data_IF_510971270376
#
_entry.id   IF_510971270376
#
_cell.length_a   1.000
_cell.length_b   1.000
_cell.length_c   1.000
_cell.angle_alpha   90.00
_cell.angle_beta   90.00
_cell.angle_gamma   90.00
#
_symmetry.space_group_name_H-M   'P 1'
#
loop_
_entity.id
_entity.type
_entity.pdbx_description
1 polymer ?
#
# COMPACT_ATOMS: atom_id res chain seq x y z
N UNK A 1 -6.40 18.70 14.08
CA UNK A 1 -7.81 18.09 12.99
C UNK A 1 -7.36 16.63 12.71
N UNK A 2 -6.22 16.36 12.40
CA UNK A 2 -6.02 14.91 12.12
C UNK A 2 -6.34 13.42 12.90
N UNK A 3 -6.30 13.66 14.31
CA UNK A 3 -6.51 13.19 15.47
C UNK A 3 -7.64 12.65 15.63
N UNK A 4 -9.07 13.44 15.23
CA UNK A 4 -10.05 13.35 15.36
C UNK A 4 -10.82 12.57 14.22
N UNK A 5 -10.35 13.21 12.78
CA UNK A 5 -10.65 12.37 11.53
C UNK A 5 -10.38 11.10 11.97
N UNK A 6 -8.70 10.64 12.49
CA UNK A 6 -8.44 9.73 12.05
C UNK A 6 -9.60 8.54 13.15
N UNK A 7 -9.83 8.69 14.68
CA UNK A 7 -10.57 8.59 15.40
C UNK A 7 -11.95 8.17 15.13
N UNK A 8 -12.54 9.08 14.10
CA UNK A 8 -14.26 8.94 13.70
C UNK A 8 -13.87 7.30 12.17
N UNK A 9 -12.93 7.39 11.48
CA UNK A 9 -12.31 6.56 10.41
C UNK A 9 -12.37 5.38 10.93
N UNK A 10 -11.21 5.48 12.67
CA UNK A 10 -11.04 4.07 13.49
C UNK A 10 -12.43 3.57 13.61
N UNK A 11 -13.73 4.51 14.70
CA UNK A 11 -14.66 4.07 14.95
C UNK A 11 -15.75 3.28 13.62
N UNK A 12 -15.79 4.05 12.69
CA UNK A 12 -16.64 3.52 11.64
C UNK A 12 -16.41 2.39 10.70
N UNK A 13 -14.53 1.74 11.14
CA UNK A 13 -14.38 0.43 10.55
C UNK A 13 -13.94 -0.45 11.51
N UNK A 14 -14.84 -0.44 12.69
CA UNK A 14 -14.41 -0.59 13.81
C UNK A 14 -14.45 -2.44 13.81
N UNK A 15 -15.30 -2.81 13.16
CA UNK A 15 -15.43 -3.95 12.73
C UNK A 15 -14.84 -4.68 11.48
N UNK A 16 -13.78 -3.81 10.81
CA UNK A 16 -12.72 -4.38 9.90
C UNK A 16 -11.35 -4.51 10.69
N UNK A 17 -11.64 -4.56 12.07
CA UNK A 17 -10.31 -4.67 12.81
C UNK A 17 -9.97 -5.86 12.55
N UNK A 18 -7.95 -6.01 12.54
CA UNK A 18 -7.56 -7.11 12.62
C UNK A 18 -7.99 -8.38 11.86
N UNK A 19 -7.88 -7.90 10.90
CA UNK A 19 -8.75 -9.35 9.79
C UNK A 19 -9.48 -10.04 9.87
N UNK A 20 -10.94 -9.19 11.12
CA UNK A 20 -12.18 -9.29 11.19
C UNK A 20 -12.87 -9.88 9.85
N UNK A 21 -13.55 -10.99 9.21
CA UNK A 21 -14.62 -10.80 8.04
C UNK A 21 -13.65 -11.57 6.97
N UNK A 22 -12.08 -11.59 7.12
CA UNK A 22 -11.28 -11.80 5.99
C UNK A 22 -11.25 -13.27 6.42
N UNK A 23 -11.91 -14.29 5.13
CA UNK A 23 -11.78 -15.88 5.54
C UNK A 23 -10.70 -17.00 4.43
N UNK A 24 -9.77 -16.10 3.51
CA UNK A 24 -8.70 -16.18 2.99
C UNK A 24 -7.45 -16.53 4.03
N UNK A 25 -6.94 -17.99 4.09
CA UNK A 25 -5.63 -17.59 5.50
C UNK A 25 -4.57 -16.41 5.13
N UNK A 26 -4.32 -16.87 3.45
CA UNK A 26 -3.16 -16.08 3.37
C UNK A 26 -3.42 -14.28 3.62
N UNK A 27 -4.85 -14.21 2.90
CA UNK A 27 -5.26 -13.54 3.33
C UNK A 27 -4.93 -12.17 5.07
N UNK A 28 -5.56 -12.93 5.73
CA UNK A 28 -5.76 -13.28 6.84
C UNK A 28 -4.42 -12.98 7.73
N UNK A 29 -3.37 -13.55 7.40
CA UNK A 29 -2.10 -13.58 7.60
C UNK A 29 -1.11 -12.23 7.11
N UNK A 30 -1.55 -11.80 5.69
CA UNK A 30 -0.86 -10.67 5.38
C UNK A 30 -1.85 -9.23 5.57
N UNK A 31 -2.83 -9.42 6.50
CA UNK A 31 -3.55 -8.46 6.97
C UNK A 31 -2.70 -8.46 8.69
N UNK A 32 -2.88 -9.44 9.67
CA UNK A 32 -2.12 -9.71 10.57
C UNK A 32 -1.15 -9.29 10.80
N UNK A 33 -0.15 -9.73 10.24
CA UNK A 33 1.55 -9.76 10.01
C UNK A 33 2.14 -8.84 9.39
N UNK A 34 1.37 -7.88 7.83
CA UNK A 34 2.02 -6.73 7.27
C UNK A 34 0.94 -5.53 7.99
N UNK A 35 -0.19 -5.30 7.65
CA UNK A 35 -0.95 -4.34 7.46
C UNK A 35 -1.11 -3.78 9.40
N UNK A 36 -1.58 -4.51 9.83
CA UNK A 36 -1.63 -4.48 11.20
C UNK A 36 -0.84 -4.92 12.20
N UNK A 37 0.60 -5.22 11.57
CA UNK A 37 1.34 -5.45 12.86
C UNK A 37 2.35 -4.39 13.83
N UNK A 38 2.02 -3.97 14.66
CA UNK A 38 2.45 -3.17 15.86
C UNK A 38 4.10 -3.08 16.51
N UNK A 39 4.82 -4.42 16.19
CA UNK A 39 6.48 -4.50 16.41
C UNK A 39 7.02 -3.27 16.18
N UNK A 40 7.68 -3.14 17.07
CA UNK A 40 8.78 -1.80 17.33
C UNK A 40 9.64 -2.34 16.58
N UNK A 41 10.38 -2.12 15.56
CA UNK A 41 11.31 -2.30 14.56
C UNK A 41 12.38 -1.31 15.00
N UNK A 42 13.54 -1.67 15.44
CA UNK A 42 14.67 -0.79 15.74
C UNK A 42 15.12 0.31 14.71
N UNK A 43 15.07 -0.23 13.49
CA UNK A 43 14.97 0.72 12.26
C UNK A 43 13.93 2.08 12.50
N UNK A 44 13.03 1.98 13.04
CA UNK A 44 11.53 2.74 12.90
C UNK A 44 11.96 4.58 14.12
N UNK A 45 12.97 4.22 14.99
CA UNK A 45 13.35 5.38 15.58
C UNK A 45 14.42 6.02 14.82
N UNK A 46 15.22 5.23 14.64
CA UNK A 46 16.44 6.26 13.20
C UNK A 46 15.69 6.79 12.12
N UNK A 47 15.16 5.89 11.53
CA UNK A 47 13.98 6.64 10.19
C UNK A 47 13.34 7.86 10.87
N UNK A 48 13.20 7.85 12.01
CA UNK A 48 11.97 9.42 12.18
C UNK A 48 12.97 10.38 12.44
N UNK A 49 14.25 10.19 13.16
CA UNK A 49 15.14 11.01 13.22
C UNK A 49 15.87 11.93 11.39
N UNK A 50 15.81 11.01 10.33
CA UNK A 50 16.08 10.94 9.00
C UNK A 50 15.16 11.97 8.51
N UNK A 51 14.16 11.70 8.70
CA UNK A 51 12.82 12.63 8.11
C UNK A 51 11.65 13.43 8.88
N UNK A 52 11.21 14.17 8.78
CA UNK A 52 10.43 15.12 9.67
C UNK A 52 9.48 15.22 9.04
N UNK A 53 7.99 13.93 9.16
CA UNK A 53 6.97 13.85 8.58
C UNK A 53 6.04 13.71 9.50
N UNK A 54 4.77 14.31 8.56
CA UNK A 54 3.18 14.68 10.00
C UNK A 54 3.16 12.92 9.83
N UNK A 55 2.15 12.92 10.97
CA UNK A 55 1.82 11.42 11.40
C UNK A 55 0.94 10.09 11.16
N UNK A 56 0.21 10.99 9.84
CA UNK A 56 -0.32 10.46 8.58
C UNK A 56 0.59 9.35 8.05
N UNK A 57 1.83 10.24 7.08
CA UNK A 57 2.65 10.08 6.32
C UNK A 57 3.46 8.78 7.02
N UNK A 58 3.66 9.34 8.63
CA UNK A 58 4.84 7.81 9.09
C UNK A 58 4.35 6.61 9.08
N UNK A 59 2.80 6.34 9.34
CA UNK A 59 2.26 5.06 9.65
C UNK A 59 2.09 4.92 7.80
N UNK A 60 2.02 5.70 6.96
CA UNK A 60 2.48 5.08 5.36
C UNK A 60 3.85 4.36 5.18
N UNK A 61 5.10 5.36 5.49
CA UNK A 61 6.11 4.85 5.74
C UNK A 61 6.37 3.74 6.22
N UNK A 62 5.81 3.59 7.51
CA UNK A 62 5.86 1.96 8.24
C UNK A 62 4.83 1.12 7.57
N UNK A 63 4.14 1.40 7.25
CA UNK A 63 3.59 0.15 6.06
C UNK A 63 4.36 -0.29 5.12
N UNK A 64 4.77 0.72 4.30
CA UNK A 64 6.05 0.67 3.13
C UNK A 64 7.37 -0.34 3.37
N UNK A 65 7.55 0.06 4.72
CA UNK A 65 8.76 -0.81 5.45
C UNK A 65 8.44 -1.93 5.37
N UNK A 66 7.04 -2.45 6.21
CA UNK A 66 7.06 -3.33 6.06
C UNK A 66 6.43 -4.25 4.82
N UNK A 67 6.02 -3.65 4.08
CA UNK A 67 5.82 -4.19 2.57
C UNK A 67 6.36 -4.86 1.91
N UNK A 68 8.35 -3.76 1.93
CA UNK A 68 9.42 -4.33 1.71
C UNK A 68 9.81 -5.38 2.08
N UNK A 69 9.64 -5.33 3.45
CA UNK A 69 10.12 -6.09 4.37
C UNK A 69 9.53 -7.57 3.68
N UNK A 70 8.21 -7.89 3.78
CA UNK A 70 7.51 -9.00 3.32
C UNK A 70 7.75 -9.66 2.10
N UNK A 71 8.08 -9.06 0.86
CA UNK A 71 8.00 -9.28 -0.29
C UNK A 71 9.24 -9.53 -1.05
N UNK A 72 10.34 -8.88 -0.11
CA UNK A 72 11.99 -8.57 -0.25
C UNK A 72 12.01 -8.44 -1.87
N UNK A 73 11.61 -7.58 -2.22
CA UNK A 73 11.64 -7.56 -3.69
C UNK A 73 13.06 -6.45 -4.49
N UNK A 74 13.05 -6.80 -5.55
CA UNK A 74 14.74 -6.49 -6.08
C UNK A 74 14.66 -4.74 -6.65
N UNK A 75 13.21 -4.52 -7.03
CA UNK A 75 12.93 -3.46 -7.51
C UNK A 75 11.53 -2.93 -7.09
N UNK A 76 11.40 -1.55 -7.09
CA UNK A 76 10.51 -0.82 -6.48
C UNK A 76 10.28 0.54 -7.44
N UNK A 77 8.89 0.34 -7.90
CA UNK A 77 8.55 1.41 -8.47
C UNK A 77 7.31 2.65 -7.64
N UNK A 78 8.42 3.49 -7.52
CA UNK A 78 7.63 4.83 -6.68
C UNK A 78 7.21 6.51 -7.64
N UNK A 79 5.83 5.72 -7.71
CA UNK A 79 5.28 6.99 -9.10
C UNK A 79 4.89 8.16 -7.75
N UNK A 80 5.80 9.73 -8.12
CA UNK A 80 5.31 10.88 -7.40
C UNK A 80 5.25 10.74 -5.88
N UNK A 81 6.33 10.22 -5.04
CA UNK A 81 6.24 10.13 -3.85
C UNK A 81 6.15 12.02 -2.82
N UNK A 82 5.32 11.66 -2.08
CA UNK A 82 5.17 13.02 -1.44
C UNK A 82 6.51 13.30 -0.27
N UNK A 83 7.12 12.28 -0.14
CA UNK A 83 8.44 12.82 0.62
C UNK A 83 9.59 11.57 -0.07
N UNK A 84 10.51 11.82 0.03
CA UNK A 84 11.47 10.96 0.14
C UNK A 84 11.65 10.22 1.39
N UNK A 85 11.17 10.36 2.11
CA UNK A 85 11.23 9.20 3.41
C UNK A 85 10.99 7.78 3.46
N UNK A 86 9.72 7.83 1.93
CA UNK A 86 8.95 6.30 1.47
C UNK A 86 10.40 5.68 0.93
N UNK A 87 11.31 6.11 0.07
CA UNK A 87 12.05 5.32 -0.33
C UNK A 87 13.24 5.17 1.00
N UNK A 88 13.36 5.72 1.74
CA UNK A 88 14.12 5.22 3.15
C UNK A 88 13.29 4.11 4.15
N UNK A 89 12.46 4.34 4.17
CA UNK A 89 11.66 3.22 4.96
C UNK A 89 11.77 1.69 3.79
N UNK A 90 11.72 1.66 2.59
CA UNK A 90 11.28 0.80 1.83
C UNK A 90 12.92 0.13 1.74
N UNK A 91 13.82 0.86 2.16
CA UNK A 91 15.29 0.27 2.19
C UNK A 91 15.63 0.00 2.86
N UNK A 92 15.13 0.24 4.51
CA UNK A 92 15.68 -0.07 5.72
C UNK A 92 14.77 -1.55 5.93
N UNK A 93 13.26 -1.90 4.70
CA UNK A 93 12.59 -3.26 5.02
C UNK A 93 13.46 -4.25 4.02
N UNK A 94 14.24 -3.51 2.86
CA UNK A 94 14.85 -4.40 2.23
C UNK A 94 15.91 -3.94 1.60
N UNK A 95 16.99 -3.80 2.02
CA UNK A 95 18.39 -3.65 1.73
C UNK A 95 19.08 -3.20 0.42
N UNK A 96 18.48 -4.49 -0.37
CA UNK A 96 18.99 -4.83 -1.63
C UNK A 96 17.72 -4.01 -2.77
N UNK A 97 16.85 -3.40 -1.98
CA UNK A 97 15.86 -2.76 -3.02
C UNK A 97 16.44 -1.98 -4.30
N UNK A 98 15.94 -1.63 -5.08
CA UNK A 98 16.01 -0.11 -6.12
C UNK A 98 14.83 0.38 -6.18
N UNK A 99 14.98 1.52 -6.13
CA UNK A 99 13.59 2.19 -6.07
C UNK A 99 13.60 3.09 -7.06
N UNK A 100 12.57 3.40 -8.17
CA UNK A 100 12.89 3.62 -9.30
C UNK A 100 12.10 4.67 -9.66
N UNK A 101 11.42 5.66 -10.36
CA UNK A 101 10.30 6.35 -10.88
C UNK A 101 9.50 5.58 -12.26
N UNK A 102 10.04 4.76 -12.86
CA UNK A 102 9.82 4.31 -14.12
C UNK A 102 9.17 3.18 -13.88
N UNK A 103 8.15 2.29 -14.51
CA UNK A 103 8.29 0.91 -15.12
C UNK A 103 8.69 0.20 -15.97
N UNK A 104 9.99 -0.47 -15.31
CA UNK A 104 10.99 -1.04 -16.35
C UNK A 104 11.02 -2.53 -16.41
N UNK A 105 10.22 -3.53 -17.00
CA UNK A 105 10.52 -5.03 -16.49
C UNK A 105 8.99 -5.20 -15.97
N UNK A 106 9.30 -6.58 -15.41
CA UNK A 106 8.52 -6.98 -14.15
C UNK A 106 8.59 -6.25 -13.05
N UNK A 107 7.10 -5.57 -12.37
CA UNK A 107 7.07 -4.84 -11.22
C UNK A 107 6.24 -6.05 -9.71
N UNK A 108 7.52 -5.89 -8.87
CA UNK A 108 7.31 -6.65 -8.05
C UNK A 108 6.57 -5.95 -6.78
N UNK A 109 6.90 -4.80 -6.84
CA UNK A 109 6.19 -3.82 -5.62
C UNK A 109 6.05 -2.38 -6.57
N UNK A 110 4.87 -1.88 -6.49
CA UNK A 110 4.44 -0.42 -7.07
C UNK A 110 4.33 0.50 -5.77
N UNK A 111 4.30 1.81 -5.57
CA UNK A 111 3.52 2.59 -5.22
C UNK A 111 3.37 3.73 -6.31
N UNK A 112 2.14 4.11 -5.88
CA UNK A 112 1.43 5.45 -6.93
C UNK A 112 0.70 6.51 -6.12
N UNK A 113 0.65 7.55 -6.27
CA UNK A 113 0.23 8.76 -5.52
C UNK A 113 -1.02 8.85 -7.06
N UNK A 114 -2.16 9.28 -6.19
CA UNK A 114 -3.51 9.26 -7.13
C UNK A 114 -2.67 11.29 -7.71
N UNK A 115 -2.10 11.58 -8.74
CA UNK A 115 -1.90 12.70 -8.98
C UNK A 115 -1.24 12.85 -10.53
N UNK A 116 -1.20 13.70 -11.26
CA UNK A 116 -0.29 13.72 -12.78
C UNK A 116 -1.27 13.38 -13.51
N UNK A 117 -0.98 12.33 -14.34
CA UNK A 117 -1.39 11.14 -15.26
C UNK A 117 -1.23 9.45 -14.55
N UNK A 118 -1.86 9.89 -13.41
CA UNK A 118 -1.78 8.41 -13.23
C UNK A 118 -2.67 7.41 -13.35
N UNK A 119 -3.51 7.47 -14.15
CA UNK A 119 -4.56 6.72 -15.18
C UNK A 119 -3.65 5.97 -16.45
N UNK A 120 -3.12 6.51 -16.26
CA UNK A 120 -2.28 5.65 -17.92
C UNK A 120 -0.77 5.53 -17.57
N UNK A 121 -0.51 5.92 -16.19
CA UNK A 121 0.86 5.40 -14.95
C UNK A 121 -0.28 3.78 -14.52
N UNK A 122 -1.11 3.86 -13.98
CA UNK A 122 -2.00 2.58 -13.57
C UNK A 122 -1.73 1.70 -14.64
N UNK A 123 -2.12 2.03 -16.10
CA UNK A 123 -1.98 0.91 -17.46
C UNK A 123 -0.74 0.53 -17.46
N UNK A 124 0.21 0.99 -17.33
CA UNK A 124 1.47 0.74 -17.57
C UNK A 124 1.85 0.05 -16.61
N UNK A 125 1.65 -0.10 -15.09
CA UNK A 125 1.64 -1.51 -14.06
C UNK A 125 0.97 -2.04 -14.57
N UNK A 126 -0.19 -2.26 -14.95
CA UNK A 126 -0.87 -3.60 -15.37
C UNK A 126 -0.48 -4.61 -16.05
N UNK A 127 -0.41 -3.53 -17.03
CA UNK A 127 0.65 -4.20 -18.37
C UNK A 127 1.93 -4.59 -18.30
N UNK A 128 2.63 -4.86 -17.24
CA UNK A 128 3.51 -5.49 -16.99
C UNK A 128 4.06 -6.20 -15.35
N UNK A 129 2.28 -6.36 -14.91
CA UNK A 129 1.90 -7.49 -13.32
C UNK A 129 2.12 -8.44 -13.65
N UNK A 130 2.72 -9.01 -13.00
CA UNK A 130 2.65 -10.86 -12.51
C UNK A 130 2.22 -10.79 -11.15
N UNK A 131 1.57 -12.66 -11.28
CA UNK A 131 1.05 -13.26 -10.02
C UNK A 131 1.65 -12.31 -8.48
N UNK A 132 3.21 -11.86 -8.75
CA UNK A 132 3.73 -11.84 -7.59
C UNK A 132 3.66 -10.05 -7.34
N UNK A 133 3.35 -9.52 -8.61
CA UNK A 133 3.17 -8.04 -8.45
C UNK A 133 2.09 -7.88 -7.60
N UNK A 134 2.15 -6.41 -6.62
CA UNK A 134 1.50 -5.38 -5.25
C UNK A 134 1.66 -4.22 -6.10
N UNK A 135 0.25 -3.38 -5.72
CA UNK A 135 0.45 -2.36 -6.47
C UNK A 135 -0.30 -1.50 -4.81
N UNK A 136 0.13 -0.26 -4.72
CA UNK A 136 -0.27 0.22 -3.44
C UNK A 136 -0.48 1.82 -3.97
N UNK A 137 -2.38 1.63 -3.90
CA UNK A 137 -2.10 2.90 -4.13
C UNK A 137 -2.54 4.06 -3.08
N UNK A 138 -1.92 5.16 -2.54
CA UNK A 138 -2.28 5.90 -2.22
C UNK A 138 -3.33 7.21 -2.24
N UNK A 139 -4.15 7.85 -1.20
CA UNK A 139 -4.90 9.02 -1.50
C UNK A 139 -5.91 8.47 -2.12
N UNK A 140 -6.49 7.25 -1.74
CA UNK A 140 -7.97 6.76 -2.39
C UNK A 140 -9.62 7.02 -1.93
N UNK A 141 -9.11 7.90 -0.90
CA UNK A 141 -10.55 8.64 0.01
C UNK A 141 -10.08 10.10 -0.23
N UNK A 142 -8.99 10.62 -0.54
CA UNK A 142 -8.95 11.62 -0.34
C UNK A 142 -9.59 13.01 -1.42
N UNK A 143 -10.73 12.45 -2.30
CA UNK A 143 -11.55 13.48 -2.86
C UNK A 143 -12.45 12.56 -3.65
N UNK A 144 -13.52 13.14 -4.86
CA UNK A 144 -14.20 12.14 -5.42
C UNK A 144 -13.77 11.19 -6.28
N UNK A 145 -12.21 12.09 -7.32
CA UNK A 145 -12.13 11.63 -8.33
C UNK A 145 -11.16 9.94 -7.96
N UNK A 146 -10.90 10.36 -7.24
CA UNK A 146 -9.46 9.44 -5.91
C UNK A 146 -10.81 7.98 -5.62
N UNK A 147 -11.51 8.34 -5.22
CA UNK A 147 -12.92 7.37 -4.63
C UNK A 147 -12.66 6.71 -6.17
N UNK A 148 -13.40 7.31 -7.40
CA UNK A 148 -13.97 6.87 -8.48
C UNK A 148 -12.62 5.89 -9.17
N UNK A 149 -11.48 6.34 -9.10
CA UNK A 149 -10.64 5.61 -9.51
C UNK A 149 -10.49 4.74 -8.76
N UNK A 150 -10.86 4.19 -7.48
CA UNK A 150 -10.38 3.28 -6.65
C UNK A 150 -11.31 2.23 -7.14
N UNK A 151 -13.03 2.69 -7.16
CA UNK A 151 -13.57 1.76 -7.33
C UNK A 151 -13.42 1.01 -8.84
N UNK A 152 -12.92 1.82 -9.81
CA UNK A 152 -12.23 1.51 -11.59
C UNK A 152 -11.18 0.54 -10.90
N UNK A 153 -10.35 0.88 -10.20
CA UNK A 153 -8.73 -0.31 -10.14
C UNK A 153 -9.67 -1.71 -9.52
N UNK A 154 -10.77 -1.32 -8.63
CA UNK A 154 -10.99 -2.86 -7.70
C UNK A 154 -11.98 -3.53 -9.57
N UNK A 155 -12.60 -2.61 -10.01
CA UNK A 155 -13.59 -3.47 -11.11
C UNK A 155 -12.70 -4.27 -12.15
N UNK A 156 -11.11 -3.62 -12.38
CA UNK A 156 -10.68 -3.87 -13.29
C UNK A 156 -10.18 -5.48 -13.46
N UNK A 157 -10.24 -6.29 -14.34
CA UNK A 157 -10.83 -7.60 -14.26
C UNK A 157 -8.82 -8.25 -14.01
N UNK A 158 -8.42 -7.54 -14.67
CA UNK A 158 -6.50 -7.36 -14.26
C UNK A 158 -5.85 -7.47 -12.79
N UNK A 159 -6.97 -7.09 -12.05
CA UNK A 159 -6.77 -6.92 -10.34
C UNK A 159 -7.32 -7.98 -9.74
N UNK A 160 -6.40 -8.35 -8.75
CA UNK A 160 -7.05 -9.73 -7.96
C UNK A 160 -7.46 -9.07 -6.60
N UNK A 161 -6.80 -9.83 -5.65
CA UNK A 161 -7.46 -9.60 -3.91
C UNK A 161 -6.98 -7.96 -3.76
N UNK A 162 -7.52 -6.60 -3.20
CA UNK A 162 -7.58 -5.45 -3.18
C UNK A 162 -7.98 -5.51 -1.09
N UNK A 163 -7.35 -4.80 -0.46
CA UNK A 163 -7.27 -3.60 1.05
C UNK A 163 -7.56 -2.94 0.47
N UNK A 164 -8.70 -2.58 0.88
CA UNK A 164 -9.10 -0.42 1.47
C UNK A 164 -8.69 -0.54 2.64
N UNK A 165 -7.49 0.45 2.96
CA UNK A 165 -6.79 0.61 3.96
C UNK A 165 -7.45 1.93 4.79
N UNK A 166 -8.58 2.71 3.77
CA UNK A 166 -8.89 4.17 4.25
C UNK A 166 -7.88 4.78 3.30
N UNK A 167 -6.07 5.37 3.84
CA UNK A 167 -5.34 6.43 3.54
C UNK A 167 -4.67 5.87 1.71
N UNK A 168 -4.45 4.45 1.66
CA UNK A 168 -4.26 3.75 0.68
C UNK A 168 -5.17 2.67 0.48
N UNK A 169 -5.33 1.93 -1.04
CA UNK A 169 -5.53 0.83 -1.42
C UNK A 169 -4.37 -0.01 -1.50
N UNK A 170 -3.91 -1.30 -1.78
CA UNK A 170 -3.56 -2.69 -1.84
C UNK A 170 -3.96 -4.02 -3.03
N UNK A 171 -3.73 -3.96 -3.93
CA UNK A 171 -3.95 -4.43 -5.17
C UNK A 171 -2.75 -5.99 -5.21
N UNK A 172 -3.65 -6.83 -5.23
CA UNK A 172 -2.49 -7.90 -5.97
C UNK A 172 -3.23 -8.37 -6.82
N UNK A 173 -2.31 -8.83 -7.61
CA UNK A 173 -2.55 -9.08 -9.21
C UNK A 173 -2.56 -11.09 -9.57
N UNK A 174 -2.59 -11.78 -8.62
CA UNK A 174 -2.41 -12.89 -7.95
C UNK A 174 -3.88 -13.27 -8.82
N UNK A 175 -3.98 -13.85 -10.60
CA UNK A 175 -5.28 -14.26 -10.69
C UNK A 175 -5.44 -16.05 -10.16
N UNK A 176 -4.67 -16.75 -9.42
CA UNK A 176 -5.14 -17.84 -9.06
C UNK A 176 -5.63 -17.93 -7.82
N UNK A 177 -5.85 -16.83 -7.20
CA UNK A 177 -7.08 -16.18 -6.01
C UNK A 177 -8.16 -15.47 -6.55
N UNK A 178 -9.71 -16.05 -5.70
CA UNK A 178 -10.55 -15.54 -6.34
C UNK A 178 -10.66 -14.47 -5.79
N UNK A 179 -10.79 -12.97 -7.09
CA UNK A 179 -11.15 -12.10 -6.32
C UNK A 179 -11.65 -11.39 -5.55
N UNK A 180 -11.59 -10.64 -4.33
CA UNK A 180 -11.73 -10.44 -3.23
C UNK A 180 -11.57 -8.77 -2.80
N UNK A 181 -12.53 -7.97 -2.63
CA UNK A 181 -12.33 -6.66 -1.89
C UNK A 181 -12.77 -6.44 -0.20
N UNK A 182 -11.69 -6.45 0.58
CA UNK A 182 -11.27 -5.93 1.51
C UNK A 182 -11.62 -4.93 1.84
N UNK A 183 -12.18 -4.62 2.98
CA UNK A 183 -11.79 -3.32 3.86
C UNK A 183 -11.28 -3.69 5.63
N UNK A 184 -10.34 -3.42 5.69
CA UNK A 184 -9.54 -3.17 6.73
C UNK A 184 -8.90 -1.70 7.15
N UNK A 185 -9.14 -2.12 8.66
CA UNK A 185 -8.97 -1.03 10.07
C UNK A 185 -7.60 -0.81 10.28
N UNK A 186 -7.09 0.30 9.83
CA UNK A 186 -5.56 0.67 9.45
C UNK A 186 -5.04 1.42 10.65
#
# INVERSE_FOLDING_TARGET
MYKLKRMIVWLRRMRHSRGFGVQSPSDYRFVRYVVNEHWPYYAYDELKKAGDVDQQTQILCRLYFRMANWLQPQVVVDYRPATSAYALYMHAGCHKVRVTSDVDGTVQLCRMSIDGDYENFFLQVVAHADNHTVLIVEGIKRNREAKAFWEQVKQDERTGVTFDLYYCGIVFFNKLRYKQHYIVNF
#
